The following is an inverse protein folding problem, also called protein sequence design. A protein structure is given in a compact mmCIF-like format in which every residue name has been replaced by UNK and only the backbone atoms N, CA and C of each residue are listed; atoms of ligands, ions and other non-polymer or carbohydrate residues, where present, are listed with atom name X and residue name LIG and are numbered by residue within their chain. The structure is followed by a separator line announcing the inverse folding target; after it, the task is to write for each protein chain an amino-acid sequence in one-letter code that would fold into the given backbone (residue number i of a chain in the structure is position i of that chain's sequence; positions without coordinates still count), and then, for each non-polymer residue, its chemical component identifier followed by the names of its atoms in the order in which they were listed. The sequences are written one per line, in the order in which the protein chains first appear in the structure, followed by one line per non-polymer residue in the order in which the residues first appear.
data_IF_784714911289
#
_entry.id   IF_784714911289
#
_cell.length_a   1.000
_cell.length_b   1.000
_cell.length_c   1.000
_cell.angle_alpha   90.00
_cell.angle_beta   90.00
_cell.angle_gamma   90.00
#
_symmetry.space_group_name_H-M   'P 1'
#
loop_
_entity.id
_entity.type
_entity.pdbx_description
1 polymer ?
#
# COMPACT_ATOMS: atom_id res chain seq x y z
N UNK A 1 -12.21 -1.34 19.56
CA UNK A 1 -11.17 -0.46 20.49
C UNK A 1 -10.96 0.77 19.80
N UNK A 2 -11.16 1.70 21.14
CA UNK A 2 -11.26 3.10 20.75
C UNK A 2 -9.38 3.28 20.98
N UNK A 3 -8.79 3.87 20.33
CA UNK A 3 -7.69 4.15 20.54
C UNK A 3 -6.91 5.55 21.13
N UNK A 4 -6.19 5.75 22.31
CA UNK A 4 -5.96 6.39 22.98
C UNK A 4 -4.71 7.62 22.48
N UNK A 5 -4.76 7.72 21.45
CA UNK A 5 -3.58 8.80 21.11
C UNK A 5 -3.55 10.07 20.17
N UNK A 6 -2.50 10.30 19.89
CA UNK A 6 -2.94 11.44 18.67
C UNK A 6 -2.92 10.83 17.26
N UNK A 7 -3.99 11.64 17.28
CA UNK A 7 -4.51 11.49 15.16
C UNK A 7 -3.95 12.54 14.81
N UNK A 8 -2.85 12.31 13.87
CA UNK A 8 -2.68 13.33 12.54
C UNK A 8 -3.90 12.71 11.59
N UNK A 9 -4.93 13.09 11.96
CA UNK A 9 -6.09 12.98 10.86
C UNK A 9 -5.99 14.04 9.79
N UNK A 10 -6.52 13.97 8.90
CA UNK A 10 -7.09 15.21 8.23
C UNK A 10 -8.92 14.69 8.45
N UNK A 11 -9.55 15.53 9.13
CA UNK A 11 -11.14 15.11 9.32
C UNK A 11 -11.77 15.25 8.58
N UNK A 12 -11.14 16.46 7.35
CA UNK A 12 -11.80 17.10 6.12
C UNK A 12 -11.03 17.46 5.16
N UNK A 13 -9.70 16.55 4.73
CA UNK A 13 -9.10 16.50 3.55
C UNK A 13 -9.72 15.26 2.86
N UNK A 14 -11.09 16.00 2.46
CA UNK A 14 -11.72 15.49 1.30
C UNK A 14 -10.53 15.35 -0.08
N UNK A 15 -8.92 15.04 0.31
CA UNK A 15 -8.16 14.98 -0.36
C UNK A 15 -8.23 13.59 -0.76
N UNK A 16 -8.52 13.13 -1.93
CA UNK A 16 -7.76 12.06 -2.71
C UNK A 16 -6.24 12.26 -2.84
N UNK A 17 -5.59 12.44 -1.70
CA UNK A 17 -4.31 13.12 -2.04
C UNK A 17 -3.39 11.55 -2.12
N UNK A 18 -2.61 11.61 -2.41
CA UNK A 18 -1.59 10.58 -3.11
C UNK A 18 -0.87 9.95 -1.39
N UNK A 19 -1.37 9.66 -0.56
CA UNK A 19 -1.15 9.04 0.23
C UNK A 19 -1.03 7.18 0.91
N UNK A 20 -0.38 6.84 0.10
CA UNK A 20 -0.19 5.69 -0.57
C UNK A 20 1.24 5.11 -0.27
N UNK A 21 1.13 4.04 0.32
CA UNK A 21 2.58 3.47 0.92
C UNK A 21 2.57 1.99 0.21
N UNK A 22 3.64 1.56 0.12
CA UNK A 22 3.78 0.06 0.38
C UNK A 22 4.56 -0.50 1.31
N UNK A 23 4.67 -1.50 2.35
CA UNK A 23 4.77 -2.23 3.76
C UNK A 23 4.66 -3.44 2.96
N UNK A 24 5.71 -4.74 4.16
CA UNK A 24 6.09 -5.89 4.15
C UNK A 24 5.12 -5.97 5.32
N UNK A 25 3.66 -6.68 4.80
CA UNK A 25 2.62 -7.82 5.81
C UNK A 25 4.05 -8.37 7.14
N UNK A 26 2.95 -8.17 8.07
CA UNK A 26 3.58 -8.29 9.76
C UNK A 26 5.55 -8.48 9.55
N UNK A 27 5.69 -6.90 9.02
CA UNK A 27 7.22 -6.91 9.21
C UNK A 27 7.81 -7.72 8.55
N UNK A 28 7.92 -8.83 7.87
CA UNK A 28 8.43 -10.26 7.21
C UNK A 28 8.88 -9.34 5.39
N UNK A 29 10.34 -8.92 5.45
CA UNK A 29 10.64 -8.58 4.54
C UNK A 29 10.78 -9.32 3.18
N UNK A 30 11.08 -10.93 3.42
CA UNK A 30 11.17 -12.09 2.48
C UNK A 30 9.39 -12.17 1.69
N UNK A 31 8.28 -11.25 2.29
CA UNK A 31 7.24 -11.77 1.30
C UNK A 31 7.20 -10.26 0.85
N UNK A 32 6.32 -10.33 -0.35
CA UNK A 32 5.69 -9.41 -1.42
C UNK A 32 5.59 -8.13 -0.36
N UNK A 33 6.03 -6.93 -0.94
CA UNK A 33 5.34 -6.03 0.08
C UNK A 33 3.64 -5.49 -0.43
N UNK A 34 3.22 -4.99 0.71
CA UNK A 34 1.53 -4.79 -0.30
C UNK A 34 1.19 -3.32 -0.73
N UNK A 35 0.53 -2.85 -1.60
CA UNK A 35 -0.08 -1.32 -1.33
C UNK A 35 -1.34 -1.53 -0.42
N UNK A 36 -0.70 0.40 -0.23
CA UNK A 36 -2.35 0.51 0.97
C UNK A 36 -1.99 2.14 0.38
N UNK A 37 -3.08 2.70 0.95
CA UNK A 37 -3.93 4.03 1.19
C UNK A 37 -4.23 4.06 2.09
N UNK A 38 -3.31 5.19 2.80
CA UNK A 38 -3.10 5.75 4.37
C UNK A 38 -5.12 6.16 4.52
N UNK A 39 -5.29 5.79 5.89
CA UNK A 39 -6.69 6.47 6.13
C UNK A 39 -5.99 7.52 7.72
N UNK A 40 -5.24 6.75 8.35
CA UNK A 40 -5.14 7.70 9.61
C UNK A 40 -3.65 7.03 9.92
N UNK A 41 -3.13 8.14 10.14
CA UNK A 41 -1.90 7.94 10.69
C UNK A 41 -2.01 8.44 12.49
N UNK A 42 -1.36 7.94 13.62
CA UNK A 42 -1.85 7.52 15.07
C UNK A 42 -0.62 7.08 15.88
N UNK A 43 -0.25 8.09 16.83
CA UNK A 43 0.44 7.27 18.34
C UNK A 43 0.02 6.18 18.89
N UNK A 44 0.77 4.71 18.87
CA UNK A 44 0.08 4.11 19.88
C UNK A 44 1.31 3.94 20.48
N UNK A 45 1.27 3.28 22.07
CA UNK A 45 2.51 2.55 22.70
C UNK A 45 4.12 2.90 22.58
N UNK A 46 3.87 4.44 22.09
CA UNK A 46 5.24 4.88 21.95
C UNK A 46 5.47 4.95 20.56
N UNK A 47 4.88 3.82 19.79
CA UNK A 47 5.12 3.79 18.32
C UNK A 47 4.21 4.59 17.57
N UNK A 48 4.60 4.82 16.02
CA UNK A 48 3.99 5.13 15.09
C UNK A 48 3.22 4.29 14.42
N UNK A 49 2.00 4.04 13.88
CA UNK A 49 1.35 3.29 13.23
C UNK A 49 0.06 3.83 12.39
N UNK A 50 -0.21 3.02 11.30
CA UNK A 50 -1.18 3.69 10.24
C UNK A 50 -2.11 2.65 10.12
N UNK A 51 -3.55 3.06 10.02
CA UNK A 51 -4.24 2.24 9.31
C UNK A 51 -4.67 2.57 8.14
N UNK A 52 -4.52 1.78 7.15
CA UNK A 52 -4.51 1.71 5.62
C UNK A 52 -5.97 1.00 4.97
N UNK A 53 -6.36 1.53 4.20
CA UNK A 53 -6.82 0.26 2.97
C UNK A 53 -5.95 -0.27 2.17
N UNK A 54 -5.73 -1.80 2.11
CA UNK A 54 -4.97 -2.54 1.13
C UNK A 54 -5.59 -2.21 -0.01
N UNK A 55 -4.34 -2.08 -1.46
CA UNK A 55 -5.34 -2.37 -2.83
C UNK A 55 -5.08 -4.09 -2.61
N UNK A 56 -6.35 -4.75 -3.61
CA UNK A 56 -6.36 -6.05 -3.88
C UNK A 56 -5.76 -6.66 -4.70
N UNK A 57 -5.29 -7.76 -4.55
CA UNK A 57 -4.16 -8.55 -5.38
C UNK A 57 -4.96 -8.61 -6.58
N UNK A 58 -4.61 -8.30 -8.15
CA UNK A 58 -5.15 -8.93 -9.34
C UNK A 58 -4.77 -10.50 -9.51
N UNK A 59 -5.98 -11.25 -8.96
CA UNK A 59 -5.58 -12.62 -9.40
C UNK A 59 -5.38 -12.49 -10.78
N UNK A 60 -4.48 -12.47 -11.64
CA UNK A 60 -4.29 -13.25 -12.89
C UNK A 60 -5.19 -14.27 -13.22
N UNK A 61 -6.07 -14.77 -14.08
CA UNK A 61 -6.48 -15.71 -14.46
C UNK A 61 -5.94 -16.67 -15.78
N UNK A 62 -5.38 -17.67 -15.30
CA UNK A 62 -4.52 -18.29 -16.45
C UNK A 62 -3.17 -18.51 -15.79
N UNK A 63 -1.98 -18.89 -16.95
CA UNK A 63 -0.91 -19.23 -16.69
C UNK A 63 0.13 -17.62 -17.14
N UNK A 64 -0.64 -16.14 -16.62
CA UNK A 64 -0.05 -15.32 -17.43
C UNK A 64 0.51 -14.28 -16.29
N UNK A 65 1.66 -14.21 -16.36
CA UNK A 65 2.51 -13.67 -14.87
C UNK A 65 1.92 -12.22 -14.96
N UNK A 66 2.09 -11.55 -13.62
CA UNK A 66 2.05 -10.40 -13.76
C UNK A 66 3.43 -9.39 -14.80
N UNK A 67 3.23 -8.90 -15.97
CA UNK A 67 4.09 -8.35 -16.76
C UNK A 67 4.77 -7.06 -15.94
N UNK A 68 4.34 -6.77 -14.99
CA UNK A 68 5.59 -5.57 -14.03
C UNK A 68 6.01 -5.68 -13.21
N UNK A 69 5.97 -7.44 -12.90
CA UNK A 69 6.94 -7.88 -11.99
C UNK A 69 8.21 -8.28 -12.40
N UNK A 70 7.89 -8.47 -14.06
CA UNK A 70 9.48 -9.49 -14.81
C UNK A 70 10.27 -8.10 -14.61
N UNK A 71 10.09 -6.78 -14.38
CA UNK A 71 11.17 -5.85 -14.02
C UNK A 71 11.65 -5.87 -12.59
N UNK A 72 10.87 -6.67 -11.90
CA UNK A 72 11.65 -6.12 -9.87
C UNK A 72 13.21 -6.72 -9.69
N UNK A 73 13.77 -7.28 -10.55
CA UNK A 73 15.00 -8.10 -10.30
C UNK A 73 15.98 -6.96 -10.96
N UNK A 74 15.13 -5.77 -11.53
CA UNK A 74 15.74 -4.37 -12.21
C UNK A 74 15.79 -3.01 -11.62
N UNK A 75 15.14 -3.63 -10.26
CA UNK A 75 14.92 -2.53 -9.65
C UNK A 75 13.86 -1.59 -9.94
N UNK A 76 12.74 -2.45 -10.81
CA UNK A 76 11.56 -1.46 -11.02
C UNK A 76 10.47 -2.24 -10.36
N UNK A 77 10.06 -2.27 -9.32
CA UNK A 77 9.13 -3.19 -8.91
C UNK A 77 7.62 -2.59 -8.54
N UNK A 78 6.91 -3.26 -9.92
CA UNK A 78 5.93 -2.34 -9.45
C UNK A 78 4.91 -3.47 -9.73
N UNK A 79 3.55 -3.70 -9.18
CA UNK A 79 2.59 -4.96 -9.67
C UNK A 79 1.40 -4.14 -9.88
N UNK A 80 0.67 -5.05 -10.63
CA UNK A 80 -1.05 -5.19 -10.88
C UNK A 80 -1.54 -5.12 -9.49
N UNK A 81 -2.45 -4.49 -9.16
CA UNK A 81 -3.63 -4.79 -8.19
C UNK A 81 -5.21 -4.46 -8.71
N UNK A 82 -6.12 -4.76 -8.27
CA UNK A 82 -7.81 -4.20 -8.63
C UNK A 82 -7.88 -2.97 -8.85
N UNK A 83 -8.53 -2.06 -9.29
CA UNK A 83 -9.04 -0.99 -8.91
C UNK A 83 -9.90 -0.54 -7.97
N UNK A 84 -10.02 -1.81 -7.00
CA UNK A 84 -10.89 -1.46 -5.38
C UNK A 84 -9.77 -1.91 -4.25
N UNK A 85 -9.62 -0.95 -3.16
CA UNK A 85 -9.21 -1.02 -1.76
C UNK A 85 -9.72 -1.99 -1.16
N UNK A 86 -9.63 -3.26 -0.18
CA UNK A 86 -10.04 -3.79 1.05
C UNK A 86 -10.86 -3.08 1.83
N UNK A 87 -11.91 -4.04 1.87
CA UNK A 87 -13.21 -3.17 2.52
C UNK A 87 -12.76 -2.84 4.65
N UNK A 88 -11.41 -3.54 4.52
CA UNK A 88 -11.18 -4.02 6.29
C UNK A 88 -10.02 -2.79 6.13
N UNK A 89 -9.87 -2.31 7.87
CA UNK A 89 -8.49 -1.74 8.01
C UNK A 89 -7.43 -2.54 8.15
N UNK A 90 -6.40 -2.60 7.81
CA UNK A 90 -5.16 -2.99 8.04
C UNK A 90 -4.37 -2.01 9.11
N UNK A 91 -4.01 -2.34 10.37
CA UNK A 91 -3.08 -1.71 11.57
C UNK A 91 -1.68 -2.51 11.04
N UNK A 92 -0.79 -1.25 10.25
CA UNK A 92 0.61 -1.48 9.78
C UNK A 92 1.76 -0.39 11.07
N UNK A 93 2.87 -1.27 11.73
CA UNK A 93 3.59 -0.09 12.45
C UNK A 93 4.75 0.21 10.94
N UNK A 94 5.12 1.31 11.49
CA UNK A 94 5.88 2.49 10.97
C UNK A 94 7.24 1.49 10.11
N UNK A 95 7.80 1.11 11.08
CA UNK A 95 8.74 0.36 10.74
C UNK A 95 8.95 -0.99 9.39
N UNK A 96 7.35 -1.22 9.04
CA UNK A 96 7.69 -2.05 8.09
C UNK A 96 6.98 -1.59 6.69
N UNK A 97 6.69 -0.34 6.62
CA UNK A 97 6.67 0.59 5.42
C UNK A 97 7.61 0.87 4.69
N UNK A 98 8.26 0.54 3.52
CA UNK A 98 9.15 0.02 2.45
C UNK A 98 9.59 1.42 1.83
N UNK A 99 8.36 2.14 1.41
CA UNK A 99 7.74 3.71 1.01
C UNK A 99 6.59 3.95 0.18
N UNK A 100 6.77 5.03 0.00
CA UNK A 100 5.55 5.96 -0.75
C UNK A 100 5.63 4.70 -2.00
N UNK A 101 3.84 4.65 -2.55
CA UNK A 101 4.09 4.26 -3.92
C UNK A 101 3.02 4.84 -4.64
N UNK A 102 3.60 5.05 -5.87
CA UNK A 102 2.49 5.50 -7.27
C UNK A 102 1.57 5.13 -7.54
N UNK A 103 0.81 4.99 -7.24
CA UNK A 103 -0.75 3.90 -8.23
C UNK A 103 -1.54 4.97 -9.12
N UNK A 104 -1.99 3.94 -10.16
CA UNK A 104 -2.20 4.69 -11.76
C UNK A 104 -3.56 3.54 -11.79
N UNK A 105 -4.30 3.97 -12.11
CA UNK A 105 -5.68 3.57 -12.29
C UNK A 105 -5.67 2.77 -13.86
N UNK A 106 -6.21 2.21 -14.24
CA UNK A 106 -6.36 1.63 -15.86
C UNK A 106 -7.52 1.81 -15.84
N UNK A 107 -8.22 2.77 -16.30
CA UNK A 107 -10.08 3.07 -15.64
C UNK A 107 -10.84 2.15 -16.73
N UNK A 108 -10.15 1.70 -17.40
CA UNK A 108 -11.27 0.64 -18.38
C UNK A 108 -11.30 -0.95 -17.75
N UNK A 109 -10.58 -1.45 -16.88
CA UNK A 109 -9.86 -2.62 -16.79
C UNK A 109 -10.18 -3.42 -15.96
N UNK A 110 -10.57 -2.45 -14.40
CA UNK A 110 -10.82 -2.67 -13.12
C UNK A 110 -9.02 -2.87 -12.33
N UNK A 111 -8.36 -2.59 -13.11
CA UNK A 111 -7.02 -2.91 -12.53
C UNK A 111 -6.65 -1.08 -12.31
N UNK A 112 -5.41 -1.24 -11.05
CA UNK A 112 -4.45 -0.39 -11.01
C UNK A 112 -3.09 -0.79 -10.64
N UNK A 113 -1.78 -0.16 -11.32
CA UNK A 113 -0.92 -0.23 -11.11
C UNK A 113 -0.19 0.35 -9.93
N UNK A 114 0.46 -0.65 -9.09
CA UNK A 114 1.28 0.28 -7.98
C UNK A 114 2.85 -0.08 -8.43
N UNK A 115 3.45 1.42 -8.29
CA UNK A 115 4.88 1.27 -8.17
C UNK A 115 5.47 1.53 -7.11
N UNK A 116 6.40 0.90 -6.52
CA UNK A 116 7.38 1.41 -5.47
C UNK A 116 8.19 2.69 -5.66
N UNK A 117 8.04 3.60 -5.20
CA UNK A 117 8.89 4.21 -4.96
C UNK A 117 10.23 4.98 -4.13
N UNK A 118 10.77 3.46 -3.53
CA UNK A 118 12.02 3.62 -3.02
C UNK A 118 13.09 4.10 -3.59
N UNK A 119 13.92 4.83 -3.53
CA UNK A 119 15.04 5.21 -4.24
C UNK A 119 16.13 4.11 -3.39
N UNK A 120 16.48 3.25 -4.39
CA UNK A 120 17.66 2.50 -4.48
C UNK A 120 18.61 3.05 -4.37
N UNK A 121 19.47 2.71 -3.23
CA UNK A 121 20.53 3.20 -2.60
C UNK A 121 21.63 2.42 -2.92
#
# INVERSE_FOLDING_TARGET
LTPHGNYYSIPKATGAGNSFICFYPNGDEQTEWVAGQIQYIFKQDNKVRFTLRCSVPHVIIGDKPDPFKLFWDRGFEAKMVTSAFSGDLEVVDYDWVVAHTARWELESFGIAVCLNLAVSS
#
